data_IF_035354070599
#
_entry.id   IF_035354070599
#
_cell.length_a   1.000
_cell.length_b   1.000
_cell.length_c   1.000
_cell.angle_alpha   90.00
_cell.angle_beta   90.00
_cell.angle_gamma   90.00
#
_symmetry.space_group_name_H-M   'P 1'
#
loop_
_entity.id
_entity.type
_entity.pdbx_description
1 polymer ?
#
# COMPACT_ATOMS: atom_id res chain seq x y z
N UNK A 1 -9.33 12.95 11.56
CA UNK A 1 -9.21 11.43 12.22
C UNK A 1 -8.90 11.70 14.07
N UNK A 2 -9.91 11.38 14.85
CA UNK A 2 -9.48 11.53 16.44
C UNK A 2 -8.43 11.14 16.33
N UNK A 3 -7.57 12.28 17.02
CA UNK A 3 -6.32 12.15 17.45
C UNK A 3 -5.80 10.96 18.62
N UNK A 4 -7.01 10.68 19.05
CA UNK A 4 -7.23 9.72 20.25
C UNK A 4 -7.18 7.75 19.41
N UNK A 5 -6.17 7.13 19.61
CA UNK A 5 -5.76 6.16 19.68
C UNK A 5 -6.49 5.51 20.12
N UNK A 6 -7.19 4.36 18.71
CA UNK A 6 -8.27 3.47 18.71
C UNK A 6 -8.38 2.58 20.09
N UNK A 7 -8.70 2.15 21.04
CA UNK A 7 -9.20 1.41 22.16
C UNK A 7 -8.56 0.22 21.70
N UNK A 8 -9.10 -0.37 20.52
CA UNK A 8 -8.89 -1.28 19.93
C UNK A 8 -7.01 -1.76 19.45
N UNK A 9 -6.63 -0.39 19.57
CA UNK A 9 -4.77 -0.37 19.13
C UNK A 9 -4.01 -1.64 19.80
N UNK A 10 -3.16 -2.34 19.69
CA UNK A 10 -2.55 -2.82 20.53
C UNK A 10 -1.70 -2.22 21.13
N UNK A 11 -0.93 -2.42 22.77
CA UNK A 11 -0.37 -1.44 23.37
C UNK A 11 1.17 -2.11 23.26
N UNK A 12 1.37 -2.59 22.25
CA UNK A 12 3.27 -3.20 21.96
C UNK A 12 2.86 -3.66 20.60
N UNK A 13 3.52 -3.44 19.81
CA UNK A 13 3.99 -3.94 18.56
C UNK A 13 5.31 -5.05 18.46
N UNK A 14 5.19 -6.05 17.97
CA UNK A 14 6.64 -6.97 17.71
C UNK A 14 7.10 -5.91 16.91
N UNK A 15 9.11 -6.15 17.05
CA UNK A 15 10.35 -5.61 16.32
C UNK A 15 9.58 -6.08 15.19
N UNK A 16 9.37 -5.38 14.16
CA UNK A 16 9.29 -5.87 12.78
C UNK A 16 10.67 -5.72 12.27
N UNK A 17 11.17 -6.61 11.57
CA UNK A 17 12.68 -6.85 11.00
C UNK A 17 12.28 -6.12 9.55
N UNK A 18 12.97 -5.65 9.17
CA UNK A 18 13.44 -4.79 7.31
C UNK A 18 12.58 -6.20 6.81
N UNK A 19 11.89 -6.24 5.50
CA UNK A 19 11.67 -7.10 4.32
C UNK A 19 12.78 -6.79 3.09
N UNK A 20 14.00 -7.78 2.47
CA UNK A 20 15.37 -7.58 2.11
C UNK A 20 14.31 -7.11 0.22
N UNK A 21 14.67 -6.09 0.11
CA UNK A 21 14.00 -5.76 -1.53
C UNK A 21 12.97 -5.08 -1.58
N UNK A 22 12.09 -4.81 -0.18
CA UNK A 22 11.07 -4.00 -0.41
C UNK A 22 11.12 -2.61 0.74
N UNK A 23 11.27 -1.66 -0.16
CA UNK A 23 10.80 -0.55 0.64
C UNK A 23 9.41 0.32 0.61
N UNK A 24 9.08 0.65 1.65
CA UNK A 24 8.01 1.40 1.82
C UNK A 24 8.06 2.63 2.62
N UNK A 25 7.44 3.95 2.09
CA UNK A 25 7.15 5.36 2.53
C UNK A 25 5.81 5.34 2.63
N UNK A 26 5.73 6.71 3.12
CA UNK A 26 4.46 7.37 3.11
C UNK A 26 5.01 8.76 3.06
N UNK A 27 4.20 9.92 2.35
CA UNK A 27 3.98 11.23 2.10
C UNK A 27 2.88 11.82 2.27
N UNK A 28 2.67 12.83 2.54
CA UNK A 28 1.72 14.07 3.04
C UNK A 28 1.18 14.44 1.50
N UNK A 29 1.37 14.05 0.32
CA UNK A 29 0.85 14.87 -1.27
C UNK A 29 -0.19 15.77 -0.89
N UNK A 30 -1.20 15.39 -0.13
CA UNK A 30 -2.27 16.78 -0.42
C UNK A 30 -3.38 16.26 -0.87
N UNK A 31 -3.67 14.82 -1.13
CA UNK A 31 -4.39 14.56 -2.38
C UNK A 31 -5.94 14.81 -2.16
N UNK A 32 -6.07 14.44 -0.82
CA UNK A 32 -7.21 14.84 -0.31
C UNK A 32 -7.41 15.57 1.37
N UNK A 33 -6.58 15.67 2.01
CA UNK A 33 -6.61 16.61 3.00
C UNK A 33 -5.53 16.96 3.67
N UNK A 34 -5.00 18.39 3.88
CA UNK A 34 -3.87 18.76 4.22
C UNK A 34 -3.25 18.17 5.81
N UNK A 35 -2.25 18.64 5.80
CA UNK A 35 -1.51 18.02 6.89
C UNK A 35 -1.79 16.49 7.63
N UNK A 36 -1.90 15.74 6.70
CA UNK A 36 -2.28 14.27 6.85
C UNK A 36 -1.25 13.18 5.84
N UNK A 37 -0.81 12.58 6.13
CA UNK A 37 -0.38 11.48 5.31
C UNK A 37 -1.32 10.76 4.49
N UNK A 38 -1.51 10.91 2.99
CA UNK A 38 -2.40 10.47 2.10
C UNK A 38 -1.66 9.27 0.86
N UNK A 39 -0.87 9.72 0.51
CA UNK A 39 -0.28 8.88 -0.21
C UNK A 39 1.17 7.90 0.26
N UNK A 40 0.74 6.33 0.08
CA UNK A 40 1.46 5.42 0.52
C UNK A 40 2.86 5.01 -0.99
N UNK A 41 3.45 4.55 -0.81
CA UNK A 41 4.84 3.91 -1.86
C UNK A 41 4.99 2.79 -1.83
N UNK A 42 5.32 1.72 -2.40
CA UNK A 42 5.89 0.71 -2.25
C UNK A 42 6.68 0.42 -3.34
N UNK A 43 8.19 -0.06 -2.82
CA UNK A 43 9.07 -0.11 -4.39
C UNK A 43 9.76 -1.52 -3.93
N UNK A 44 9.92 -2.00 -5.06
CA UNK A 44 10.50 -3.75 -4.50
C UNK A 44 11.90 -3.65 -5.99
N UNK A 45 12.96 -4.67 -5.27
CA UNK A 45 13.58 -4.55 -6.38
C UNK A 45 13.72 -5.07 -7.21
N UNK A 46 14.11 -5.08 -8.36
CA UNK A 46 14.37 -5.97 -10.03
C UNK A 46 14.20 -7.61 -9.55
N UNK A 47 13.60 -8.04 -10.10
CA UNK A 47 13.39 -9.77 -9.90
C UNK A 47 12.64 -10.16 -8.94
N UNK A 48 11.91 -9.33 -7.97
CA UNK A 48 11.00 -9.86 -7.33
C UNK A 48 9.47 -10.33 -7.94
N UNK A 49 9.33 -11.56 -7.05
CA UNK A 49 7.86 -12.29 -8.29
C UNK A 49 6.53 -11.46 -7.16
N UNK A 50 5.75 -10.93 -7.89
CA UNK A 50 4.40 -10.34 -7.40
C UNK A 50 3.48 -10.94 -7.83
N UNK A 51 1.97 -11.14 -6.71
CA UNK A 51 0.95 -11.57 -7.45
C UNK A 51 -0.18 -10.83 -6.55
N UNK A 52 -1.04 -11.37 -7.27
CA UNK A 52 -2.74 -9.78 -6.67
C UNK A 52 -3.75 -10.92 -7.07
N UNK A 53 -4.59 -10.18 -6.73
CA UNK A 53 -6.30 -10.40 -7.02
C UNK A 53 -6.85 -9.00 -6.69
N UNK A 54 -7.98 -8.73 -7.73
CA UNK A 54 -8.42 -8.02 -7.71
C UNK A 54 -10.36 -7.81 -6.92
N UNK A 55 -10.52 -7.07 -7.27
CA UNK A 55 -11.96 -6.91 -6.74
C UNK A 55 -13.36 -7.39 -7.89
N UNK A 56 -14.24 -8.47 -7.77
CA UNK A 56 -15.32 -8.80 -8.74
C UNK A 56 -16.33 -7.68 -9.09
N UNK A 57 -16.03 -6.34 -8.47
CA UNK A 57 -17.43 -5.67 -9.00
C UNK A 57 -17.11 -5.30 -10.05
N UNK A 58 -19.04 -5.16 -10.61
CA UNK A 58 -19.14 -4.58 -11.65
C UNK A 58 -18.10 -3.07 -12.09
N UNK A 59 -18.03 -2.81 -10.95
CA UNK A 59 -17.90 -0.90 -11.58
C UNK A 59 -16.86 -0.91 -10.53
N UNK A 60 -15.73 -1.69 -11.15
CA UNK A 60 -14.00 -1.25 -11.06
C UNK A 60 -13.61 0.11 -10.68
N UNK A 61 -12.80 0.42 -9.88
CA UNK A 61 -11.92 1.76 -10.09
C UNK A 61 -10.71 1.93 -11.12
N UNK A 62 -10.48 3.06 -12.00
CA UNK A 62 -9.18 3.35 -12.61
C UNK A 62 -7.63 1.96 -12.42
N UNK A 63 -7.52 2.80 -11.19
CA UNK A 63 -6.20 2.15 -10.62
C UNK A 63 -6.55 0.23 -10.35
N UNK A 64 -7.57 0.16 -10.54
CA UNK A 64 -7.64 -1.69 -11.05
C UNK A 64 -7.23 -2.29 -12.03
N UNK A 65 -7.79 -1.76 -13.17
CA UNK A 65 -7.61 -1.68 -14.25
C UNK A 65 -5.85 -1.87 -14.60
N UNK A 66 -5.74 -0.63 -14.08
CA UNK A 66 -4.04 -0.07 -14.13
C UNK A 66 -3.44 -1.56 -13.49
N UNK A 67 -4.09 -1.62 -12.36
CA UNK A 67 -2.61 -2.76 -11.81
C UNK A 67 -3.14 -4.26 -12.25
N UNK A 68 -4.14 -4.48 -12.94
CA UNK A 68 -4.61 -5.60 -13.91
C UNK A 68 -3.33 -5.71 -15.20
N UNK A 69 -3.45 -4.69 -15.67
CA UNK A 69 -2.35 -4.70 -17.06
C UNK A 69 -1.21 -4.73 -16.56
N UNK A 70 -0.71 -4.09 -15.40
CA UNK A 70 0.97 -4.30 -14.83
C UNK A 70 1.08 -5.90 -14.30
N UNK A 71 0.48 -6.49 -13.79
CA UNK A 71 0.88 -7.48 -12.97
C UNK A 71 0.71 -8.88 -14.04
N UNK A 72 0.19 -8.64 -15.06
CA UNK A 72 0.39 -9.49 -15.82
C UNK A 72 1.97 -10.91 -16.34
N UNK A 73 2.57 -10.15 -15.91
CA UNK A 73 4.07 -10.60 -16.16
C UNK A 73 4.43 -11.74 -14.56
N UNK A 74 4.02 -11.10 -13.55
CA UNK A 74 4.08 -11.54 -12.23
C UNK A 74 5.40 -10.76 -11.89
N UNK A 75 5.55 -9.88 -11.97
CA UNK A 75 7.07 -9.58 -11.95
C UNK A 75 6.81 -7.95 -11.28
N UNK A 76 7.71 -7.27 -10.46
CA UNK A 76 8.10 -5.84 -10.49
C UNK A 76 9.10 -5.34 -11.27
#
# INVERSE_FOLDING_TARGET
>A
MSATISPLAPKKYPKMPDIEGARIATAEAGIKYKNRTDLLTMVFDAGTTVAGVFTKSKCPSAPVDFCRQNLGQGKA
#
